data_IF_238932520363
#
_entry.id   IF_238932520363
#
_cell.length_a   1.000
_cell.length_b   1.000
_cell.length_c   1.000
_cell.angle_alpha   90.00
_cell.angle_beta   90.00
_cell.angle_gamma   90.00
#
_symmetry.space_group_name_H-M   'P 1'
#
loop_
_entity.id
_entity.type
_entity.pdbx_description
1 polymer ?
#
# COMPACT_ATOMS: atom_id res chain seq x y z
N UNK A 1 -14.55 22.94 -11.41
CA UNK A 1 -14.12 21.86 -11.46
C UNK A 1 -13.50 21.42 -10.22
N UNK A 2 -13.74 20.02 -9.31
CA UNK A 2 -13.38 19.21 -8.15
C UNK A 2 -12.41 18.09 -8.51
N UNK A 3 -11.41 18.01 -9.08
CA UNK A 3 -10.62 16.57 -8.88
C UNK A 3 -10.26 16.07 -7.86
N UNK A 4 -10.46 15.11 -7.98
CA UNK A 4 -10.31 13.65 -7.28
C UNK A 4 -9.07 12.49 -7.37
N UNK A 5 -8.80 12.18 -6.31
CA UNK A 5 -7.33 11.51 -6.37
C UNK A 5 -7.81 10.10 -5.76
N UNK A 6 -7.32 8.97 -6.13
CA UNK A 6 -6.88 8.11 -5.30
C UNK A 6 -5.49 7.73 -5.42
N UNK A 7 -4.75 7.26 -4.41
CA UNK A 7 -3.46 7.02 -3.80
C UNK A 7 -3.44 5.92 -3.81
N UNK A 8 -2.63 5.18 -4.22
CA UNK A 8 -1.69 3.37 -3.71
C UNK A 8 -0.09 3.77 -2.92
N UNK A 9 -0.01 3.83 -2.02
CA UNK A 9 1.34 3.51 -1.39
C UNK A 9 1.99 2.03 -1.12
N UNK A 10 2.72 1.93 -2.00
CA UNK A 10 3.72 0.28 -1.51
C UNK A 10 4.35 0.90 -0.90
N UNK A 11 5.47 -0.13 0.32
CA UNK A 11 6.10 -0.36 1.33
C UNK A 11 6.76 -1.29 1.57
N UNK A 12 7.89 -1.79 2.01
CA UNK A 12 8.94 -2.45 2.33
C UNK A 12 8.80 -2.72 4.20
N UNK A 13 8.57 -3.76 4.60
CA UNK A 13 8.92 -4.10 5.51
C UNK A 13 9.90 -4.70 6.14
N UNK A 14 10.89 -4.52 7.30
CA UNK A 14 12.17 -5.38 7.28
C UNK A 14 12.22 -5.44 8.83
N UNK A 15 13.30 -6.23 9.50
CA UNK A 15 13.20 -6.82 10.50
C UNK A 15 13.86 -5.16 11.18
N UNK A 16 14.39 -5.09 12.76
CA UNK A 16 14.85 -3.69 13.29
C UNK A 16 16.85 -4.05 12.64
N UNK A 17 17.05 -5.11 11.79
CA UNK A 17 18.31 -5.26 10.91
C UNK A 17 18.71 -4.25 10.11
N UNK A 18 17.63 -3.85 9.59
CA UNK A 18 17.10 -3.09 8.06
C UNK A 18 17.74 -3.60 6.77
N UNK A 19 18.01 -4.60 7.30
CA UNK A 19 18.69 -5.63 6.08
C UNK A 19 18.17 -6.71 5.48
N UNK A 20 17.42 -7.39 6.21
CA UNK A 20 16.70 -8.49 6.57
C UNK A 20 14.72 -8.57 6.33
N UNK A 21 13.93 -8.25 4.87
CA UNK A 21 13.00 -8.13 4.41
C UNK A 21 12.07 -9.07 5.36
N UNK A 22 10.82 -8.59 5.87
CA UNK A 22 10.15 -9.23 6.77
C UNK A 22 9.41 -10.67 5.96
N UNK A 23 9.58 -12.01 7.08
CA UNK A 23 9.18 -13.13 6.06
C UNK A 23 10.30 -13.89 4.86
N UNK A 24 11.48 -13.11 4.87
CA UNK A 24 12.70 -13.35 4.22
C UNK A 24 13.30 -14.48 5.54
N UNK A 25 14.12 -15.23 4.65
CA UNK A 25 15.31 -16.19 5.48
C UNK A 25 16.41 -15.18 5.91
N UNK A 26 17.01 -15.94 7.40
CA UNK A 26 17.93 -15.32 7.60
C UNK A 26 19.35 -15.28 6.73
N UNK A 27 19.87 -13.99 6.43
CA UNK A 27 20.94 -13.84 5.61
C UNK A 27 21.15 -14.47 3.91
N UNK A 28 19.87 -15.07 3.71
CA UNK A 28 19.36 -15.36 2.32
C UNK A 28 18.25 -14.90 1.81
N UNK A 29 17.78 -15.03 0.49
CA UNK A 29 16.95 -14.91 0.00
C UNK A 29 15.78 -15.85 0.23
N UNK A 30 14.48 -15.56 -0.47
CA UNK A 30 13.59 -16.29 -0.66
C UNK A 30 13.53 -17.44 -1.57
N UNK A 31 13.14 -18.64 -1.26
CA UNK A 31 13.53 -19.84 -2.02
C UNK A 31 12.99 -19.85 -3.10
N UNK A 32 10.98 -18.73 -2.97
CA UNK A 32 10.17 -19.31 -4.07
C UNK A 32 10.49 -17.40 -5.01
N UNK A 33 9.62 -17.61 -5.72
CA UNK A 33 9.63 -16.57 -6.28
C UNK A 33 9.10 -15.63 -6.14
N UNK A 34 9.03 -14.36 -6.39
CA UNK A 34 7.85 -13.29 -6.63
C UNK A 34 6.74 -13.57 -6.91
N UNK A 35 5.11 -13.08 -6.47
CA UNK A 35 4.07 -13.11 -7.43
C UNK A 35 3.08 -14.28 -6.43
N UNK A 36 3.43 -15.32 -5.67
CA UNK A 36 2.37 -16.01 -4.34
C UNK A 36 2.23 -15.00 -3.67
N UNK A 37 2.99 -14.14 -3.29
CA UNK A 37 2.62 -13.38 -1.89
C UNK A 37 1.39 -12.44 -2.18
N UNK A 38 1.08 -11.99 -3.66
CA UNK A 38 0.15 -10.73 -4.31
C UNK A 38 -1.06 -11.34 -3.73
N UNK A 39 -1.88 -10.18 -2.99
CA UNK A 39 -2.97 -10.32 -2.12
C UNK A 39 -3.52 -11.34 -1.75
N UNK A 40 -2.02 -11.97 -0.78
CA UNK A 40 -1.79 -13.24 -0.54
C UNK A 40 -2.76 -13.56 0.82
N UNK A 41 -2.87 -15.03 1.17
CA UNK A 41 -3.55 -15.57 2.52
C UNK A 41 -2.88 -16.42 3.35
N UNK A 42 -2.63 -16.46 4.48
CA UNK A 42 -1.85 -17.54 4.98
C UNK A 42 -0.51 -17.16 5.31
N UNK A 43 0.13 -17.56 6.61
CA UNK A 43 1.00 -16.84 7.68
C UNK A 43 2.20 -17.29 6.67
N UNK A 44 2.58 -18.36 5.65
CA UNK A 44 3.56 -18.80 4.72
C UNK A 44 3.37 -17.50 3.75
N UNK A 45 2.88 -17.21 3.27
CA UNK A 45 2.06 -15.68 2.41
C UNK A 45 2.50 -14.68 2.71
N UNK A 46 1.65 -14.07 3.81
CA UNK A 46 1.60 -12.73 4.07
C UNK A 46 2.25 -12.37 5.48
N UNK A 47 3.72 -11.53 4.98
CA UNK A 47 4.02 -11.11 6.25
C UNK A 47 4.12 -9.69 6.24
N UNK A 48 3.63 -9.30 7.97
CA UNK A 48 3.10 -7.78 7.75
C UNK A 48 1.50 -7.91 8.59
N UNK A 49 0.62 -8.38 7.61
CA UNK A 49 -0.39 -8.54 7.85
C UNK A 49 -1.13 -7.42 9.37
N UNK A 50 -0.65 -8.22 10.27
CA UNK A 50 -1.00 -7.66 11.82
C UNK A 50 -0.82 -6.42 11.74
N UNK A 51 0.59 -6.00 10.75
CA UNK A 51 0.89 -4.50 10.95
C UNK A 51 0.33 -3.42 9.68
N UNK A 52 -0.32 -4.17 8.94
CA UNK A 52 -1.30 -3.29 7.97
C UNK A 52 -2.63 -3.11 8.16
N UNK A 53 -2.97 -4.42 8.75
CA UNK A 53 -4.56 -4.63 9.62
C UNK A 53 -4.45 -3.19 11.13
N UNK A 54 -3.28 -3.05 11.53
CA UNK A 54 -3.58 -1.93 12.90
C UNK A 54 -3.45 -0.59 12.27
N UNK A 55 -2.77 -0.33 11.55
CA UNK A 55 -2.18 0.36 10.42
C UNK A 55 -4.04 1.14 9.81
N UNK A 56 -4.32 0.13 9.01
CA UNK A 56 -5.70 0.26 8.66
C UNK A 56 -6.53 0.84 9.81
N UNK A 57 -6.91 0.26 11.10
CA UNK A 57 -7.80 0.48 12.02
C UNK A 57 -7.40 1.91 12.63
N UNK A 58 -5.86 2.33 12.69
CA UNK A 58 -5.82 4.07 13.46
C UNK A 58 -5.88 4.44 12.28
N UNK A 59 -5.82 4.73 11.26
CA UNK A 59 -6.07 5.51 10.00
C UNK A 59 -7.38 5.87 9.47
N UNK A 60 -8.69 4.78 9.85
CA UNK A 60 -9.72 5.06 9.96
C UNK A 60 -10.05 5.81 11.49
N UNK A 61 -9.35 5.46 12.48
CA UNK A 61 -9.79 6.26 13.26
C UNK A 61 -9.61 7.72 13.38
N UNK A 62 -8.13 7.74 13.15
CA UNK A 62 -8.14 9.20 12.42
C UNK A 62 -8.60 10.03 11.41
N UNK A 63 -9.53 9.03 11.08
CA UNK A 63 -10.77 9.70 9.44
C UNK A 63 -10.30 9.93 8.61
N UNK A 64 -8.55 9.11 8.14
CA UNK A 64 -8.15 9.00 6.95
C UNK A 64 -9.02 8.26 5.99
N UNK A 65 -9.14 8.51 4.34
CA UNK A 65 -9.90 8.10 3.55
C UNK A 65 -9.12 6.60 3.22
N UNK A 66 -8.77 5.80 4.02
CA UNK A 66 -8.29 4.78 3.76
C UNK A 66 -9.24 3.79 3.24
N UNK A 67 -9.02 3.35 2.44
CA UNK A 67 -9.91 1.91 0.79
C UNK A 67 -9.48 0.68 1.24
N UNK A 68 -8.30 0.37 1.09
CA UNK A 68 -7.88 -0.80 1.35
C UNK A 68 -6.27 -1.28 1.83
N UNK A 69 -5.91 -2.30 2.02
CA UNK A 69 -4.67 -2.94 1.89
C UNK A 69 -4.52 -4.43 1.40
N UNK A 70 -3.15 -4.62 0.66
CA UNK A 70 -2.82 -5.48 0.45
C UNK A 70 -1.75 -6.17 0.29
N UNK A 71 -1.36 -7.21 0.50
CA UNK A 71 0.34 -7.67 0.02
C UNK A 71 0.58 -7.36 -1.53
N UNK A 72 1.85 -7.15 -1.12
CA UNK A 72 2.55 -7.04 -2.85
C UNK A 72 3.31 -8.36 -3.21
N UNK A 73 3.67 -8.34 -4.52
CA UNK A 73 3.93 -9.55 -5.21
C UNK A 73 5.23 -9.70 -4.58
N UNK A 74 6.24 -8.85 -3.10
CA UNK A 74 7.72 -9.53 -2.94
C UNK A 74 7.04 -9.68 -1.26
N UNK A 75 7.58 -10.98 -0.46
CA UNK A 75 7.15 -10.94 0.35
C UNK A 75 8.25 -10.47 1.27
N UNK A 76 7.14 -9.84 2.32
CA UNK A 76 7.38 -8.45 3.13
C UNK A 76 7.07 -6.66 2.85
N UNK A 77 6.67 -7.20 1.19
CA UNK A 77 5.91 -5.80 0.34
C UNK A 77 4.70 -5.85 0.91
N UNK A 78 4.12 -4.62 1.11
CA UNK A 78 2.81 -4.27 1.28
C UNK A 78 2.20 -3.03 0.67
N UNK A 79 1.29 -3.27 0.65
CA UNK A 79 0.20 -1.81 -0.03
C UNK A 79 -0.67 -1.23 0.76
N UNK A 80 -1.17 -0.56 0.65
CA UNK A 80 -2.54 0.50 1.05
C UNK A 80 -3.18 1.82 -0.21
N UNK A 81 -3.85 1.70 0.15
CA UNK A 81 -4.98 2.78 -0.69
C UNK A 81 -5.51 3.66 0.33
N UNK A 82 -5.36 5.26 -0.11
CA UNK A 82 -5.97 6.35 0.24
C UNK A 82 -6.37 6.81 -0.57
N UNK A 83 -8.06 7.24 -0.59
CA UNK A 83 -9.27 7.82 -1.70
C UNK A 83 -10.40 7.16 -1.46
N UNK A 84 -11.43 7.72 -2.87
CA UNK A 84 -11.04 8.79 -3.19
C UNK A 84 -10.96 10.28 -2.73
N UNK A 85 -10.12 10.92 -2.70
CA UNK A 85 -10.15 12.32 -2.14
C UNK A 85 -9.64 13.69 -2.97
N UNK A 86 -10.22 14.55 -1.89
CA UNK A 86 -10.85 16.00 -3.33
C UNK A 86 -9.61 16.78 -3.14
N UNK A 87 -8.62 17.04 -4.57
CA UNK A 87 -7.58 18.35 -4.21
C UNK A 87 -5.95 17.70 -3.57
N UNK A 88 -6.27 18.66 -2.54
CA UNK A 88 -5.13 18.80 -1.94
C UNK A 88 -5.14 17.68 -0.76
N UNK A 89 -6.49 17.59 -0.43
CA UNK A 89 -6.71 16.60 0.83
C UNK A 89 -6.03 15.33 0.71
N UNK A 90 -5.56 14.80 -0.73
CA UNK A 90 -4.74 13.26 -0.85
C UNK A 90 -3.78 13.64 -0.41
N UNK A 91 -2.86 14.45 -0.70
CA UNK A 91 -1.72 14.76 -0.40
C UNK A 91 -1.76 14.76 1.18
N UNK A 92 -2.27 15.66 1.90
CA UNK A 92 -2.37 15.41 3.19
C UNK A 92 -2.52 14.13 4.15
N UNK A 93 -3.79 13.29 3.46
CA UNK A 93 -3.86 12.19 3.85
C UNK A 93 -2.66 10.92 3.51
N UNK A 94 -2.31 11.34 2.43
CA UNK A 94 -1.24 10.58 2.26
C UNK A 94 -0.22 10.35 3.52
N UNK A 95 0.47 12.22 3.09
CA UNK A 95 1.10 11.96 4.39
C UNK A 95 1.09 11.58 5.72
N UNK A 96 -0.45 12.04 6.27
CA UNK A 96 -0.68 11.60 8.02
C UNK A 96 -0.83 10.50 7.63
N UNK A 97 -1.08 9.45 6.81
CA UNK A 97 -1.04 7.72 6.89
C UNK A 97 0.22 7.19 6.69
N UNK A 98 1.35 8.04 6.34
CA UNK A 98 2.68 7.66 6.36
C UNK A 98 3.49 7.80 7.91
N UNK A 99 2.78 8.88 8.03
CA UNK A 99 3.34 9.11 9.75
C UNK A 99 2.16 7.79 10.71
N UNK A 100 1.56 7.76 10.43
CA UNK A 100 0.36 6.34 11.39
C UNK A 100 1.70 5.12 10.72
N UNK A 101 1.60 4.93 9.65
CA UNK A 101 2.26 3.74 9.02
C UNK A 101 3.57 3.49 10.37
N UNK A 102 4.08 4.81 9.64
CA UNK A 102 5.80 4.69 10.95
C UNK A 102 5.73 4.39 12.33
N UNK A 103 4.83 5.37 13.09
CA UNK A 103 4.23 4.77 14.39
C UNK A 103 3.45 3.20 14.96
N UNK A 104 2.99 3.02 13.93
CA UNK A 104 2.90 1.65 14.03
C UNK A 104 3.73 -0.04 13.83
N UNK A 105 4.59 0.76 13.01
CA UNK A 105 6.04 0.09 13.13
C UNK A 105 6.70 0.04 14.19
N UNK A 106 6.83 1.17 14.84
CA UNK A 106 7.73 0.83 15.91
C UNK A 106 7.25 0.12 17.40
N UNK A 107 5.31 -0.10 16.86
CA UNK A 107 4.76 -0.56 18.15
C UNK A 107 5.06 -1.99 17.81
N UNK A 108 5.09 -2.70 16.58
CA UNK A 108 5.64 -4.59 15.75
C UNK A 108 7.06 -4.17 15.90
N UNK A 109 7.97 -3.15 16.63
CA UNK A 109 9.61 -3.51 16.01
C UNK A 109 10.17 -3.97 15.20
N UNK A 110 9.34 -3.60 14.12
CA UNK A 110 9.56 -3.20 12.72
C UNK A 110 10.34 -2.18 12.11
N UNK A 111 11.03 -2.15 11.16
CA UNK A 111 11.33 -0.86 9.96
C UNK A 111 10.83 -1.01 8.85
N UNK A 112 10.15 0.33 8.32
CA UNK A 112 9.24 0.40 7.48
C UNK A 112 10.16 1.23 6.11
N UNK A 113 10.19 1.04 5.08
CA UNK A 113 11.31 1.75 3.97
C UNK A 113 9.92 2.11 3.06
N UNK A 114 9.70 3.44 2.51
CA UNK A 114 8.96 3.88 1.20
C UNK A 114 10.06 4.05 0.12
N UNK A 115 11.50 3.37 0.02
CA UNK A 115 12.41 3.66 -0.75
C UNK A 115 12.11 2.79 -1.89
N UNK A 116 11.94 3.13 -3.00
CA UNK A 116 11.42 2.41 -4.23
C UNK A 116 12.19 1.54 -4.78
N UNK A 117 13.39 0.97 -4.47
CA UNK A 117 13.84 0.02 -4.66
C UNK A 117 14.77 -0.61 -3.66
N UNK A 118 14.32 -0.91 -2.62
CA UNK A 118 14.91 -1.47 -1.29
C UNK A 118 15.62 -2.78 -1.37
N UNK A 119 15.59 -3.95 -2.56
CA UNK A 119 16.37 -5.02 -2.19
C UNK A 119 16.82 -4.52 -4.26
N UNK A 120 18.50 -4.17 -4.11
CA UNK A 120 19.08 -4.53 -5.58
C UNK A 120 19.80 -5.20 -5.75
N UNK A 121 19.61 -6.38 -5.23
CA UNK A 121 20.49 -7.47 -5.56
C UNK A 121 18.99 -8.46 -5.87
N UNK A 122 19.25 -8.94 -7.42
CA UNK A 122 18.10 -9.97 -8.16
C UNK A 122 16.98 -9.37 -8.55
N UNK A 123 16.17 -9.82 -9.22
CA UNK A 123 15.36 -8.97 -9.84
C UNK A 123 13.88 -8.80 -8.90
N UNK A 124 13.58 -8.40 -7.61
CA UNK A 124 12.81 -8.21 -7.00
C UNK A 124 11.82 -6.84 -7.18
N UNK A 125 11.14 -6.99 -6.78
CA UNK A 125 9.91 -5.75 -7.03
C UNK A 125 10.27 -4.63 -5.96
N UNK A 126 10.41 -3.57 -7.19
CA UNK A 126 10.07 -2.32 -6.65
C UNK A 126 8.90 -1.49 -5.65
N UNK A 127 8.76 -0.97 -4.98
CA UNK A 127 7.89 -0.08 -4.73
C UNK A 127 7.88 1.65 -4.97
N UNK A 128 6.39 1.89 -5.13
CA UNK A 128 6.28 3.05 -5.54
C UNK A 128 4.73 3.87 -5.06
N UNK A 129 4.55 5.18 -5.18
CA UNK A 129 3.57 5.81 -5.26
C UNK A 129 2.68 6.05 -6.47
N UNK A 130 1.84 5.50 -6.76
CA UNK A 130 0.98 5.81 -7.54
C UNK A 130 -0.55 6.39 -6.81
N UNK A 131 -0.71 7.36 -8.26
CA UNK A 131 -2.04 7.85 -8.69
C UNK A 131 -3.07 7.98 -9.31
N UNK A 132 -4.21 7.87 -8.76
CA UNK A 132 -5.54 7.68 -9.97
C UNK A 132 -6.01 9.24 -9.87
N UNK A 133 -5.61 10.00 -11.16
CA UNK A 133 -7.02 10.77 -11.23
C UNK A 133 -8.12 10.95 -12.32
N UNK A 134 -9.41 11.85 -11.36
CA UNK A 134 -10.58 11.76 -12.20
C UNK A 134 -11.43 13.43 -12.16
N UNK A 135 -12.00 13.08 -12.72
CA UNK A 135 -12.60 14.41 -12.95
C UNK A 135 -14.17 14.59 -12.56
N UNK A 136 -15.14 15.03 -11.91
CA UNK A 136 -16.64 14.67 -11.81
C UNK A 136 -17.08 14.71 -13.34
N UNK A 137 -16.43 16.23 -14.15
CA UNK A 137 -17.16 15.69 -15.49
C UNK A 137 -17.13 14.93 -16.48
N UNK A 138 -16.03 13.76 -16.03
CA UNK A 138 -15.29 12.91 -17.04
C UNK A 138 -16.25 11.08 -15.83
N UNK A 139 -16.83 11.32 -14.89
CA UNK A 139 -17.50 10.07 -14.34
C UNK A 139 -18.79 10.08 -14.87
N UNK A 140 -19.73 11.53 -14.46
CA UNK A 140 -21.25 11.72 -15.35
C UNK A 140 -20.94 11.04 -16.82
N UNK A 141 -20.44 11.86 -17.96
CA UNK A 141 -19.88 11.27 -18.83
C UNK A 141 -20.14 9.87 -19.43
N UNK A 142 -18.93 9.33 -18.44
CA UNK A 142 -19.36 7.79 -18.55
C UNK A 142 -20.41 7.00 -17.66
N UNK A 143 -20.99 7.37 -17.07
CA UNK A 143 -21.94 6.89 -15.98
C UNK A 143 -23.66 6.81 -17.11
N UNK A 144 -23.59 8.27 -17.94
CA UNK A 144 -24.54 8.61 -18.72
C UNK A 144 -24.45 8.02 -20.13
N UNK A 145 -23.35 7.42 -20.81
CA UNK A 145 -23.14 6.52 -21.74
C UNK A 145 -22.94 4.79 -21.24
N UNK A 146 -22.80 4.93 -20.14
CA UNK A 146 -23.21 3.19 -19.87
C UNK A 146 -25.03 3.13 -19.67
N UNK A 147 -25.63 3.87 -19.28
CA UNK A 147 -27.05 3.87 -19.08
C UNK A 147 -28.10 3.82 -19.84
N UNK A 148 -27.19 4.56 -21.28
CA UNK A 148 -27.63 4.89 -22.59
C UNK A 148 -27.42 3.33 -23.06
N UNK A 149 -26.57 2.30 -22.50
CA UNK A 149 -26.95 1.20 -23.83
C UNK A 149 -27.32 0.21 -23.10
N UNK A 150 -28.13 0.50 -21.87
CA UNK A 150 -29.15 -0.54 -21.22
C UNK A 150 -30.15 -0.44 -21.40
N UNK A 151 -30.86 0.37 -22.64
CA UNK A 151 -32.30 0.64 -23.17
C UNK A 151 -32.50 0.25 -24.67
#
# INVERSE_FOLDING_TARGET
>A
MEPWFGMEQEFTLFNLDERTPLGWPEGGMPSRPQGPYYCSVGPENNFGRAITDAMYQACLYAGIAISGVNGEVMPGQQEYQVGPCVGIDAGDQLMMSRYILMRVCEDFQVYCTLHPKPIVEGDWNGAGTFYEFEQLTSYLIRHHLTLSRLV
#
